data_IF_683535886644
#
_entry.id   IF_683535886644
#
_cell.length_a   1.000
_cell.length_b   1.000
_cell.length_c   1.000
_cell.angle_alpha   90.00
_cell.angle_beta   90.00
_cell.angle_gamma   90.00
#
_symmetry.space_group_name_H-M   'P 1'
#
loop_
_entity.id
_entity.type
_entity.pdbx_description
1 polymer ?
#
# COMPACT_ATOMS: atom_id res chain seq x y z
N UNK A 1 18.62 -11.53 -4.07
CA UNK A 1 18.19 -11.21 -5.43
C UNK A 1 17.60 -9.97 -5.72
N UNK A 2 18.37 -9.92 -7.02
CA UNK A 2 18.32 -8.60 -7.87
C UNK A 2 16.57 -8.27 -8.11
N UNK A 3 15.86 -7.50 -7.74
CA UNK A 3 14.53 -7.04 -8.35
C UNK A 3 14.16 -7.20 -9.82
N UNK A 4 12.86 -8.31 -10.15
CA UNK A 4 12.83 -8.61 -11.45
C UNK A 4 12.63 -7.16 -12.53
N UNK A 5 12.50 -6.74 -13.12
CA UNK A 5 12.50 -5.58 -13.88
C UNK A 5 11.22 -5.44 -13.81
N UNK A 6 10.12 -3.82 -13.76
CA UNK A 6 9.48 -3.68 -13.39
C UNK A 6 8.46 -3.92 -14.92
N UNK A 7 7.35 -3.90 -14.98
CA UNK A 7 6.37 -3.95 -15.65
C UNK A 7 5.98 -2.59 -16.77
N UNK A 8 5.97 -2.82 -17.89
CA UNK A 8 5.62 -1.45 -18.22
C UNK A 8 4.79 -0.29 -17.89
N UNK A 9 4.86 1.14 -17.82
CA UNK A 9 4.26 2.01 -16.91
C UNK A 9 4.07 1.54 -15.30
N UNK A 10 4.78 1.12 -14.55
CA UNK A 10 5.22 0.76 -13.67
C UNK A 10 6.99 1.04 -13.05
N UNK A 11 7.02 1.54 -11.87
CA UNK A 11 8.54 1.68 -11.77
C UNK A 11 8.58 1.08 -10.21
N UNK A 12 10.25 0.82 -9.68
CA UNK A 12 10.73 1.10 -8.36
C UNK A 12 11.42 2.48 -8.09
N UNK A 13 11.21 2.95 -6.91
CA UNK A 13 11.60 4.05 -6.28
C UNK A 13 13.53 3.55 -6.27
N UNK A 14 14.24 4.85 -6.33
CA UNK A 14 15.70 4.90 -5.80
C UNK A 14 15.66 4.38 -4.07
N UNK A 15 16.59 3.82 -3.71
CA UNK A 15 16.69 3.85 -2.47
C UNK A 15 17.18 5.31 -1.86
N UNK A 16 16.80 5.90 -1.51
CA UNK A 16 17.24 7.16 -0.54
C UNK A 16 17.77 6.67 0.82
N UNK A 17 18.98 7.16 1.51
CA UNK A 17 18.81 6.93 2.64
C UNK A 17 18.34 7.90 3.58
N UNK A 18 17.96 7.67 4.94
CA UNK A 18 16.75 8.49 5.67
C UNK A 18 18.00 9.72 5.92
N UNK A 19 17.66 10.71 5.69
CA UNK A 19 17.33 12.47 6.01
C UNK A 19 16.22 13.18 6.36
N UNK A 20 16.01 14.25 7.49
CA UNK A 20 15.18 15.11 7.48
C UNK A 20 14.75 15.87 6.58
N UNK A 21 13.11 15.89 6.21
CA UNK A 21 12.89 16.63 5.01
C UNK A 21 13.51 17.64 4.98
N UNK A 22 13.77 18.53 3.40
CA UNK A 22 13.69 19.84 3.80
C UNK A 22 12.34 20.62 3.40
N UNK A 23 12.90 22.56 3.56
CA UNK A 23 11.73 23.14 3.79
C UNK A 23 10.45 22.60 2.46
N UNK A 24 11.15 22.55 1.28
CA UNK A 24 10.81 22.15 -0.04
C UNK A 24 9.93 21.16 -0.15
N UNK A 25 10.66 20.14 0.69
CA UNK A 25 9.85 18.55 0.67
C UNK A 25 8.79 18.66 1.39
N UNK A 26 8.94 19.07 2.84
CA UNK A 26 7.90 19.67 3.68
C UNK A 26 6.65 20.28 3.08
N UNK A 27 6.69 21.80 1.90
CA UNK A 27 6.01 22.41 1.86
C UNK A 27 5.06 21.48 0.54
N UNK A 28 5.53 20.29 0.06
CA UNK A 28 4.75 19.01 -0.68
C UNK A 28 3.77 18.27 -0.02
N UNK A 29 4.18 18.12 1.41
CA UNK A 29 3.35 16.73 2.09
C UNK A 29 2.28 17.67 2.94
N UNK A 30 3.12 19.20 2.99
CA UNK A 30 1.67 19.72 4.15
C UNK A 30 0.59 19.95 3.81
N UNK A 31 0.05 20.13 2.10
CA UNK A 31 -1.22 20.13 1.58
C UNK A 31 -2.09 18.82 1.81
N UNK A 32 -1.19 17.61 2.01
CA UNK A 32 -1.68 16.20 1.92
C UNK A 32 -2.35 16.06 3.41
N UNK A 33 -1.56 16.51 3.95
CA UNK A 33 -1.52 16.46 5.45
C UNK A 33 -2.79 17.35 6.29
N UNK A 34 -3.21 18.52 5.64
CA UNK A 34 -3.96 19.50 5.67
C UNK A 34 -5.31 18.67 5.29
N UNK A 35 -5.88 18.15 4.00
CA UNK A 35 -6.48 17.39 3.63
C UNK A 35 -7.26 16.25 4.46
N UNK A 36 -6.32 15.60 5.36
CA UNK A 36 -6.75 14.41 5.76
C UNK A 36 -6.44 14.65 7.40
N UNK A 37 -6.20 15.96 7.94
CA UNK A 37 -6.29 16.50 9.28
C UNK A 37 -7.51 17.54 9.67
N UNK A 38 -8.18 17.95 8.47
CA UNK A 38 -9.24 18.78 8.52
C UNK A 38 -10.46 18.36 9.88
N UNK A 39 -9.79 19.43 11.19
CA UNK A 39 -10.99 19.07 12.12
C UNK A 39 -10.41 20.16 13.38
N UNK A 40 -11.03 20.96 14.09
CA UNK A 40 -10.76 21.57 15.01
C UNK A 40 -9.45 21.26 16.30
N UNK A 41 -8.68 21.61 16.21
CA UNK A 41 -7.62 21.28 16.89
C UNK A 41 -5.96 22.17 16.84
N UNK A 42 -5.71 21.80 18.31
CA UNK A 42 -4.37 23.22 18.18
C UNK A 42 -3.23 22.67 16.65
N UNK A 43 -2.78 23.63 16.35
CA UNK A 43 -1.64 23.33 15.21
C UNK A 43 -0.69 22.54 15.85
N UNK A 44 -0.39 21.20 15.19
CA UNK A 44 0.89 20.50 15.45
C UNK A 44 1.89 21.55 15.29
N UNK A 45 1.89 22.51 16.17
CA UNK A 45 3.84 23.02 16.11
C UNK A 45 4.78 22.31 15.98
N UNK A 46 4.44 20.89 15.77
CA UNK A 46 5.85 20.23 15.17
C UNK A 46 5.06 19.20 14.22
N UNK A 47 4.46 19.16 13.50
CA UNK A 47 3.96 18.49 12.58
C UNK A 47 4.70 17.77 11.41
N UNK A 48 5.57 18.70 11.08
CA UNK A 48 7.06 18.25 10.22
C UNK A 48 7.91 17.31 11.22
N UNK A 49 8.60 17.63 12.21
CA UNK A 49 9.14 16.69 13.34
C UNK A 49 8.68 15.39 13.40
N UNK A 50 7.40 15.36 13.68
CA UNK A 50 6.81 13.83 13.44
C UNK A 50 6.35 13.02 12.41
N UNK A 51 6.27 13.82 11.22
CA UNK A 51 6.16 12.78 10.26
C UNK A 51 7.45 12.60 9.74
N UNK A 52 8.77 13.22 9.93
CA UNK A 52 10.04 12.90 10.04
C UNK A 52 10.21 11.44 10.37
N UNK A 53 9.97 11.80 11.79
CA UNK A 53 10.11 10.48 12.92
C UNK A 53 9.19 9.17 12.21
N UNK A 54 7.86 9.67 11.69
CA UNK A 54 7.74 8.46 11.16
C UNK A 54 8.24 7.98 9.46
N UNK A 55 9.02 8.73 9.07
CA UNK A 55 9.71 8.86 7.73
C UNK A 55 11.16 7.38 8.30
N UNK A 56 11.67 8.42 9.52
CA UNK A 56 12.81 7.54 9.83
C UNK A 56 12.42 5.97 10.00
N UNK A 57 11.33 6.01 11.04
CA UNK A 57 11.14 4.56 11.49
C UNK A 57 10.64 3.53 10.13
N UNK A 58 10.03 4.21 9.18
CA UNK A 58 9.48 3.36 7.83
C UNK A 58 10.63 2.90 7.11
N UNK A 59 11.89 3.73 7.18
CA UNK A 59 12.87 3.93 6.44
C UNK A 59 13.69 2.73 7.02
N UNK A 60 14.25 3.01 8.36
CA UNK A 60 14.85 2.11 9.28
C UNK A 60 14.01 0.52 9.02
N UNK A 61 12.94 0.42 9.12
CA UNK A 61 12.36 -0.93 9.68
C UNK A 61 11.85 -1.14 11.06
N UNK A 62 12.58 -0.39 12.13
CA UNK A 62 12.72 -0.29 13.36
C UNK A 62 11.42 -0.18 14.33
N UNK A 63 11.33 -0.80 15.46
CA UNK A 63 10.24 -0.53 15.64
C UNK A 63 9.80 0.36 16.34
N UNK A 64 8.86 1.24 17.00
CA UNK A 64 8.16 2.50 17.54
C UNK A 64 9.13 2.84 18.53
N UNK A 65 9.29 2.13 19.33
CA UNK A 65 10.17 2.27 20.78
C UNK A 65 11.48 2.93 20.53
N UNK A 66 12.46 2.05 19.16
CA UNK A 66 13.20 3.00 18.70
C UNK A 66 13.57 4.04 18.26
N UNK A 67 11.92 4.88 18.46
CA UNK A 67 12.41 6.19 17.94
C UNK A 67 12.80 7.16 18.69
N UNK A 68 13.90 8.21 18.24
CA UNK A 68 14.45 9.48 18.44
C UNK A 68 13.17 10.28 19.48
N UNK A 69 13.65 10.43 20.98
CA UNK A 69 12.73 11.63 21.71
C UNK A 69 12.50 13.29 21.40
N UNK A 70 13.61 13.43 20.51
CA UNK A 70 13.00 14.51 19.55
C UNK A 70 12.29 14.80 18.73
N UNK A 71 11.70 13.58 18.08
CA UNK A 71 10.63 13.48 17.20
C UNK A 71 9.18 13.43 18.57
N UNK A 72 9.03 13.32 19.69
CA UNK A 72 8.12 12.89 20.52
C UNK A 72 7.96 11.59 20.91
N UNK A 73 6.93 11.66 22.20
CA UNK A 73 6.42 9.82 22.64
C UNK A 73 6.51 8.82 21.51
N UNK A 74 7.21 8.11 21.47
CA UNK A 74 6.66 6.26 20.54
C UNK A 74 5.75 6.57 20.29
N UNK A 75 4.81 5.96 21.21
CA UNK A 75 3.45 5.79 21.14
C UNK A 75 2.68 6.70 21.06
N UNK A 76 2.59 8.32 21.00
CA UNK A 76 1.68 9.06 20.59
C UNK A 76 2.17 8.97 18.79
N UNK A 77 3.59 8.97 18.53
CA UNK A 77 3.93 9.03 16.95
C UNK A 77 3.13 7.85 16.26
N UNK A 78 3.20 6.81 16.90
CA UNK A 78 2.69 5.47 16.36
C UNK A 78 1.07 5.25 16.43
N UNK A 79 0.20 5.91 17.63
CA UNK A 79 -1.39 6.36 16.97
C UNK A 79 -1.29 7.59 16.08
N UNK A 80 -0.58 8.15 16.23
CA UNK A 80 -0.80 9.49 15.25
C UNK A 80 -0.65 8.88 13.61
N UNK A 81 0.48 7.81 12.98
CA UNK A 81 0.74 7.16 12.56
C UNK A 81 -0.50 6.33 11.97
N UNK A 82 -1.30 5.68 12.78
CA UNK A 82 -2.32 5.11 12.41
C UNK A 82 -3.76 5.54 12.12
N UNK A 83 -3.80 7.09 12.88
CA UNK A 83 -4.68 7.78 12.50
C UNK A 83 -5.16 8.56 11.22
N UNK A 84 -3.18 9.08 10.87
CA UNK A 84 -3.51 9.52 9.32
C UNK A 84 -3.45 8.18 8.37
N UNK A 85 -3.01 6.80 8.70
CA UNK A 85 -3.20 6.01 7.92
C UNK A 85 -4.46 5.86 7.24
N UNK A 86 -5.35 5.64 8.28
CA UNK A 86 -7.17 5.31 8.18
C UNK A 86 -7.71 7.15 7.58
N UNK A 87 -6.81 7.86 7.75
CA UNK A 87 -7.56 9.22 6.99
C UNK A 87 -6.86 9.05 5.40
N UNK A 88 -6.34 8.57 4.98
CA UNK A 88 -5.60 7.92 3.87
C UNK A 88 -4.61 8.62 3.25
N UNK A 89 -3.41 9.41 4.28
CA UNK A 89 -2.71 10.24 4.11
C UNK A 89 -1.48 9.62 3.41
N UNK A 90 -0.90 8.21 3.40
CA UNK A 90 0.03 7.93 2.84
C UNK A 90 -0.46 7.07 0.82
N UNK A 91 -1.83 6.92 1.24
CA UNK A 91 -1.70 6.81 -0.31
C UNK A 91 -2.29 7.60 -1.05
N UNK A 92 -2.42 8.79 -0.55
CA UNK A 92 -2.75 10.30 -1.15
C UNK A 92 -1.29 10.93 -1.43
N UNK A 93 -0.37 10.30 -0.65
CA UNK A 93 1.12 10.85 -1.10
C UNK A 93 1.81 9.98 -2.08
N UNK A 94 1.33 8.59 -2.21
CA UNK A 94 1.68 7.92 -3.08
C UNK A 94 1.33 8.10 -4.22
N UNK A 95 0.16 8.37 -4.64
CA UNK A 95 -0.91 8.28 -6.15
C UNK A 95 -0.22 10.26 -6.39
N UNK A 96 0.14 11.27 -5.33
CA UNK A 96 0.64 12.35 -5.71
C UNK A 96 2.15 12.39 -6.46
N UNK A 97 2.81 11.69 -5.54
CA UNK A 97 4.49 11.32 -6.30
C UNK A 97 4.22 10.16 -7.67
N UNK A 98 3.30 9.25 -7.96
CA UNK A 98 3.10 8.65 -9.18
C UNK A 98 2.37 10.04 -10.17
N UNK A 99 2.20 10.76 -10.03
CA UNK A 99 1.66 11.43 -11.16
C UNK A 99 2.74 12.06 -11.88
N UNK A 100 2.94 11.74 -13.24
CA UNK A 100 3.69 12.71 -14.18
C UNK A 100 4.04 14.07 -13.61
N UNK A 101 3.08 14.88 -13.76
CA UNK A 101 3.39 16.34 -12.86
C UNK A 101 4.14 16.39 -11.96
N UNK A 102 4.49 15.45 -10.79
CA UNK A 102 4.79 15.25 -9.33
C UNK A 102 6.01 16.19 -9.26
N UNK A 103 5.93 17.33 -8.21
CA UNK A 103 7.08 18.24 -8.24
C UNK A 103 7.67 17.41 -8.04
N UNK A 104 9.43 18.05 -8.16
CA UNK A 104 10.61 17.36 -7.96
C UNK A 104 10.78 17.21 -6.66
N UNK A 105 10.50 18.17 -5.61
CA UNK A 105 10.87 17.97 -4.00
C UNK A 105 9.95 16.68 -3.86
N UNK A 106 8.84 16.75 -4.19
CA UNK A 106 8.04 15.44 -3.93
C UNK A 106 8.45 13.96 -4.15
N UNK A 107 9.04 14.11 -5.47
CA UNK A 107 9.87 12.68 -6.10
C UNK A 107 11.21 12.64 -4.91
N UNK A 108 11.88 13.52 -4.34
CA UNK A 108 12.93 13.24 -3.64
C UNK A 108 12.28 12.14 -2.70
N UNK A 109 11.33 12.84 -2.31
CA UNK A 109 10.89 11.78 -1.24
C UNK A 109 10.37 10.43 -1.18
N UNK A 110 10.19 10.68 -2.44
CA UNK A 110 8.96 9.08 -2.90
C UNK A 110 9.65 7.70 -1.93
N UNK A 111 11.11 7.76 -2.14
CA UNK A 111 11.21 6.38 -1.49
C UNK A 111 10.85 6.79 0.50
N UNK A 112 10.62 7.64 0.87
CA UNK A 112 9.73 7.69 2.15
C UNK A 112 8.78 7.70 2.34
N UNK A 113 7.97 8.03 0.89
CA UNK A 113 5.91 7.68 1.08
C UNK A 113 6.30 6.41 1.02
N UNK A 114 6.58 6.25 0.24
CA UNK A 114 6.74 4.57 -0.30
C UNK A 114 6.60 3.48 0.79
N UNK A 115 7.59 3.54 1.48
CA UNK A 115 8.37 2.93 2.92
C UNK A 115 7.15 3.15 3.96
N UNK A 116 6.48 4.40 4.23
CA UNK A 116 5.70 4.26 4.77
C UNK A 116 4.06 3.86 4.70
N UNK A 117 3.83 3.90 3.67
CA UNK A 117 2.71 3.51 2.86
C UNK A 117 2.69 1.93 3.07
N UNK A 118 4.08 1.24 3.17
CA UNK A 118 3.96 -0.24 3.12
C UNK A 118 3.97 -0.31 4.38
N UNK A 119 4.81 -0.03 5.58
CA UNK A 119 4.60 -0.14 7.16
C UNK A 119 2.84 0.44 7.14
N UNK A 120 2.18 1.26 6.29
CA UNK A 120 0.39 1.18 6.76
C UNK A 120 -0.31 0.43 6.40
N UNK A 121 0.19 -0.70 5.45
CA UNK A 121 -0.50 -1.82 4.45
C UNK A 121 -0.99 -2.82 5.52
N UNK A 122 -0.82 -2.71 6.93
CA UNK A 122 -1.63 -3.46 8.34
C UNK A 122 -2.68 -2.89 8.17
N UNK A 123 -3.29 -1.77 8.03
CA UNK A 123 -4.12 -0.83 8.29
C UNK A 123 -4.84 -0.77 7.08
N UNK A 124 -4.47 -0.75 6.32
CA UNK A 124 -5.15 0.00 4.94
C UNK A 124 -5.27 -1.52 3.74
N UNK A 125 -5.19 -2.31 4.15
CA UNK A 125 -5.32 -3.83 4.33
C UNK A 125 -5.07 -4.14 2.49
N UNK A 126 -6.12 -4.82 1.72
CA UNK A 126 -6.24 -5.12 0.37
C UNK A 126 -6.31 -4.11 -0.96
N UNK A 127 -6.88 -3.40 0.08
CA UNK A 127 -7.49 -2.06 -0.92
C UNK A 127 -6.70 -1.16 -1.15
N UNK A 128 -6.13 -0.91 -0.09
CA UNK A 128 -4.48 -0.05 -0.26
C UNK A 128 -3.48 -0.92 -1.33
N UNK A 129 -3.35 -2.06 -0.77
CA UNK A 129 -2.20 -2.82 -1.96
C UNK A 129 -2.98 -2.51 -3.47
N UNK A 130 -4.05 -2.80 -3.67
CA UNK A 130 -4.82 -2.63 -4.47
C UNK A 130 -4.16 -1.43 -5.46
N UNK A 131 -4.50 -0.12 -4.27
CA UNK A 131 -4.80 0.90 -4.74
C UNK A 131 -3.01 1.14 -5.33
N UNK A 132 -2.25 1.15 -4.57
CA UNK A 132 -0.37 1.56 -4.97
C UNK A 132 -0.44 0.47 -6.23
N UNK A 133 -0.98 -0.67 -6.52
CA UNK A 133 -1.02 -1.55 -7.51
C UNK A 133 -1.40 -0.79 -9.06
N UNK A 134 -2.56 -0.04 -8.75
CA UNK A 134 -3.07 0.77 -9.91
C UNK A 134 -1.85 1.80 -10.54
N UNK A 135 -1.76 2.73 -8.99
CA UNK A 135 -0.92 3.84 -9.35
C UNK A 135 0.80 3.51 -9.91
N UNK A 136 0.65 2.00 -9.87
CA UNK A 136 2.49 1.75 -10.60
C UNK A 136 3.93 1.85 -9.35
N UNK A 137 3.85 2.56 -8.53
CA UNK A 137 4.78 2.23 -7.69
C UNK A 137 5.33 1.22 -6.48
N UNK A 138 5.91 0.56 -7.53
CA UNK A 138 5.81 -0.98 -6.69
C UNK A 138 6.67 -0.84 -5.01
N UNK A 139 7.55 -0.02 -5.01
CA UNK A 139 8.18 0.28 -4.09
C UNK A 139 7.82 0.47 -2.55
N UNK A 140 5.96 1.12 -3.13
CA UNK A 140 4.94 0.83 -1.51
C UNK A 140 4.66 -0.65 -1.46
N UNK A 141 4.24 -1.73 -2.26
CA UNK A 141 3.53 -2.65 -2.29
C UNK A 141 4.94 -3.64 -0.90
N UNK A 142 3.74 -4.21 -0.13
CA UNK A 142 4.70 -4.86 1.05
C UNK A 142 4.74 -6.33 0.08
N UNK A 143 4.73 -6.63 -0.82
CA UNK A 143 5.14 -8.06 -1.37
C UNK A 143 5.17 -7.46 -3.03
N UNK A 144 5.87 -8.24 -3.85
CA UNK A 144 5.64 -8.38 -5.23
C UNK A 144 4.79 -8.74 -5.81
N UNK A 145 4.65 -7.48 -7.06
CA UNK A 145 2.78 -7.72 -7.66
C UNK A 145 2.71 -9.23 -8.69
N UNK A 146 3.22 -10.43 -8.46
CA UNK A 146 2.87 -11.44 -8.92
C UNK A 146 2.04 -12.23 -7.64
N UNK A 147 2.07 -11.77 -6.61
CA UNK A 147 1.45 -12.35 -5.60
C UNK A 147 0.37 -11.33 -5.60
N UNK A 148 -0.19 -10.55 -6.33
CA UNK A 148 -1.10 -9.13 -5.97
C UNK A 148 -2.55 -9.79 -6.45
N UNK A 149 -3.99 -8.95 -6.02
CA UNK A 149 -4.53 -9.71 -6.50
C UNK A 149 -4.96 -9.50 -8.49
N UNK A 150 -5.04 -10.00 -9.36
CA UNK A 150 -5.12 -9.83 -10.61
C UNK A 150 -6.10 -9.71 -10.93
N UNK A 151 -6.80 -8.34 -10.89
CA UNK A 151 -8.38 -8.32 -10.55
C UNK A 151 -9.09 -8.76 -12.62
N UNK A 152 -8.28 -8.54 -13.41
CA UNK A 152 -8.57 -8.16 -14.82
C UNK A 152 -8.92 -9.94 -15.32
N UNK A 153 -7.29 -10.89 -14.85
CA UNK A 153 -7.48 -11.98 -14.88
C UNK A 153 -8.59 -12.61 -13.77
N UNK A 154 -8.97 -12.25 -13.00
CA UNK A 154 -9.95 -12.89 -11.93
C UNK A 154 -11.23 -12.94 -12.27
N UNK A 155 -11.41 -11.88 -12.86
CA UNK A 155 -12.91 -11.28 -13.90
C UNK A 155 -12.95 -12.04 -15.00
N UNK A 156 -11.71 -12.17 -15.85
CA UNK A 156 -12.52 -13.37 -16.81
C UNK A 156 -12.37 -14.63 -16.33
N UNK A 157 -11.66 -15.27 -15.44
CA UNK A 157 -11.81 -16.92 -15.03
C UNK A 157 -12.54 -16.83 -14.50
N UNK A 158 -13.53 -16.09 -13.69
CA UNK A 158 -14.73 -15.79 -12.55
C UNK A 158 -15.44 -15.40 -14.14
N UNK A 159 -15.55 -15.09 -14.87
CA UNK A 159 -16.76 -14.76 -15.90
C UNK A 159 -16.87 -16.38 -16.99
N UNK A 160 -16.04 -17.23 -17.30
CA UNK A 160 -15.56 -18.49 -17.71
C UNK A 160 -16.28 -19.27 -16.63
N UNK A 161 -16.32 -19.50 -15.54
CA UNK A 161 -16.39 -20.07 -14.27
C UNK A 161 -17.84 -20.02 -14.25
N UNK A 162 -18.19 -18.85 -14.54
CA UNK A 162 -19.73 -18.31 -13.63
C UNK A 162 -20.84 -18.95 -15.71
N UNK A 163 -20.16 -18.46 -16.70
CA UNK A 163 -20.72 -18.79 -17.85
C UNK A 163 -20.96 -20.38 -17.85
N UNK A 164 -20.04 -21.14 -17.70
CA UNK A 164 -19.88 -22.41 -17.57
C UNK A 164 -21.24 -23.17 -16.35
N UNK A 165 -20.98 -22.48 -15.33
CA UNK A 165 -22.28 -22.85 -13.89
C UNK A 165 -23.36 -22.61 -14.70
N UNK A 166 -23.67 -20.99 -15.50
CA UNK A 166 -25.10 -21.34 -15.79
C UNK A 166 -25.54 -22.27 -16.86
N UNK A 167 -25.00 -23.01 -17.68
CA UNK A 167 -25.51 -24.55 -18.55
C UNK A 167 -26.05 -25.28 -17.18
N UNK A 168 -25.60 -25.43 -16.50
CA UNK A 168 -26.48 -26.34 -15.12
C UNK A 168 -27.54 -25.80 -14.19
N UNK A 169 -27.88 -24.66 -14.46
CA UNK A 169 -28.78 -23.66 -13.69
C UNK A 169 -30.39 -24.99 -13.70
N UNK A 170 -30.78 -25.28 -12.98
CA UNK A 170 -32.16 -26.21 -12.69
C UNK A 170 -31.56 -27.83 -12.52
N UNK A 171 -30.21 -28.20 -13.48
CA UNK A 171 -29.75 -29.86 -13.16
C UNK A 171 -28.92 -29.71 -12.19
N UNK A 172 -28.95 -30.89 -11.26
CA UNK A 172 -27.75 -31.41 -10.31
C UNK A 172 -26.14 -31.34 -11.30
N UNK A 173 -24.76 -31.44 -10.97
CA UNK A 173 -23.68 -31.45 -10.99
C UNK A 173 -23.88 -32.93 -10.97
N UNK A 174 -24.09 -33.65 -12.47
CA UNK A 174 -23.76 -35.26 -12.62
C UNK A 174 -22.98 -36.11 -11.53
N UNK A 175 -21.91 -35.42 -11.26
CA UNK A 175 -20.49 -36.22 -10.57
C UNK A 175 -19.22 -35.80 -10.08
N UNK A 176 -20.03 -33.64 -8.92
CA UNK A 176 -19.24 -32.96 -8.49
C UNK A 176 -18.33 -32.44 -9.21
N UNK A 177 -17.35 -31.46 -8.81
CA UNK A 177 -16.53 -31.00 -8.98
C UNK A 177 -15.24 -31.56 -9.98
N UNK A 178 -15.35 -31.34 -11.58
CA UNK A 178 -14.68 -31.71 -12.32
C UNK A 178 -13.23 -31.54 -12.45
N UNK A 179 -12.27 -32.22 -12.26
CA UNK A 179 -10.74 -31.69 -12.68
C UNK A 179 -10.49 -30.53 -13.10
N UNK A 180 -11.66 -29.45 -14.02
CA UNK A 180 -11.26 -28.68 -14.84
C UNK A 180 -11.78 -27.69 -13.62
N UNK A 181 -12.91 -27.74 -13.41
CA UNK A 181 -13.39 -26.67 -12.11
C UNK A 181 -12.30 -26.75 -10.96
N UNK A 182 -12.31 -27.30 -10.44
CA UNK A 182 -10.73 -27.99 -9.47
C UNK A 182 -9.60 -26.86 -9.79
N UNK A 183 -9.11 -27.16 -11.07
CA UNK A 183 -8.08 -26.17 -11.55
C UNK A 183 -8.67 -24.69 -11.58
N UNK A 184 -9.90 -24.15 -12.36
CA UNK A 184 -10.37 -23.01 -11.84
C UNK A 184 -10.49 -22.30 -10.72
N UNK A 185 -10.87 -22.79 -9.78
CA UNK A 185 -11.38 -22.66 -8.56
C UNK A 185 -9.50 -22.15 -8.00
N UNK A 186 -8.56 -23.15 -7.89
CA UNK A 186 -7.26 -23.22 -7.42
C UNK A 186 -6.44 -21.47 -8.41
N UNK A 187 -7.19 -21.59 -9.64
CA UNK A 187 -6.40 -20.12 -10.24
C UNK A 187 -7.38 -18.88 -9.73
N UNK A 188 -8.62 -19.20 -9.28
CA UNK A 188 -9.34 -17.74 -9.05
C UNK A 188 -8.62 -17.60 -7.13
N UNK A 189 -8.35 -18.72 -6.47
CA UNK A 189 -7.71 -18.21 -5.81
C UNK A 189 -6.57 -18.14 -5.47
N UNK A 190 -5.68 -18.59 -6.66
CA UNK A 190 -4.54 -17.43 -6.95
C UNK A 190 -4.28 -16.27 -7.33
N UNK A 191 -5.37 -16.21 -8.39
CA UNK A 191 -5.86 -14.87 -8.69
C UNK A 191 -6.54 -13.56 -7.96
N UNK A 192 -6.75 -14.12 -6.54
CA UNK A 192 -7.55 -13.48 -5.66
C UNK A 192 -6.51 -12.45 -5.19
N UNK A 193 -4.83 -13.21 -5.23
CA UNK A 193 -3.94 -13.15 -4.03
C UNK A 193 -3.87 -14.12 -3.36
N UNK A 194 -2.51 -14.51 -2.76
CA UNK A 194 -2.26 -14.87 -1.52
C UNK A 194 -2.56 -14.04 -0.20
N UNK A 195 -3.35 -14.46 0.82
CA UNK A 195 -3.44 -13.84 2.03
C UNK A 195 -2.11 -13.31 2.44
N UNK A 196 -1.66 -12.83 2.85
CA UNK A 196 -0.05 -12.54 2.62
C UNK A 196 0.60 -12.80 4.14
N UNK A 197 0.93 -13.90 4.46
CA UNK A 197 1.47 -14.42 5.44
C UNK A 197 0.50 -14.48 7.02
N UNK A 198 0.66 -15.67 7.41
CA UNK A 198 -0.06 -15.10 9.04
C UNK A 198 0.18 -14.00 10.00
N UNK A 199 1.02 -13.29 9.57
CA UNK A 199 1.52 -12.38 10.60
C UNK A 199 1.12 -10.85 10.18
N UNK A 200 -0.14 -10.93 8.98
CA UNK A 200 -0.65 -9.48 9.09
C UNK A 200 -2.32 -10.12 8.97
N UNK A 201 -2.96 -11.30 9.22
CA UNK A 201 -4.49 -11.35 9.08
C UNK A 201 -4.94 -10.70 9.96
N UNK A 202 -6.35 -10.40 9.88
CA UNK A 202 -7.22 -10.35 11.24
C UNK A 202 -6.52 -11.08 12.06
N UNK A 203 -6.74 -10.49 12.95
CA UNK A 203 -6.75 -11.87 14.24
C UNK A 203 -8.00 -13.12 14.27
#
# INVERSE_FOLDING_TARGET
>A
MPHPPPPPGRRYTPKRPWSPMTDAEWAEVLPHLRTVVMGEGRPLRDARQRIDGMFQVAVSGLPWHSLPEDYGKPDTVSRHFRRLAHAGLWLRLVGACANPAAPPALRRIEYFICRAARRAMRILGMDGARAVQRVGLLTALPVWPIYLPHAAALALVRGAVGAWLAGFRGRLLPEGPTRELRRSLRLIRFLEGKPWHRRWAPP
#
